data_IF_906269682737
#
_entry.id   IF_906269682737
#
_cell.length_a   1.000
_cell.length_b   1.000
_cell.length_c   1.000
_cell.angle_alpha   90.00
_cell.angle_beta   90.00
_cell.angle_gamma   90.00
#
_symmetry.space_group_name_H-M   'P 1'
#
loop_
_entity.id
_entity.type
_entity.pdbx_description
1 polymer ?
#
# COMPACT_ATOMS: atom_id res chain seq x y z
N UNK A 1 -2.93 -15.97 11.12
CA UNK A 1 -2.59 -14.48 10.58
C UNK A 1 -2.57 -14.16 9.39
N UNK A 2 -4.03 -13.99 8.57
CA UNK A 2 -4.19 -13.67 7.17
C UNK A 2 -3.14 -11.78 7.19
N UNK A 3 -2.19 -12.33 6.23
CA UNK A 3 -1.64 -11.29 5.87
C UNK A 3 -2.88 -10.72 4.71
N UNK A 4 -3.27 -9.22 5.55
CA UNK A 4 -3.84 -8.47 4.43
C UNK A 4 -3.58 -8.04 3.12
N UNK A 5 -2.46 -7.96 2.50
CA UNK A 5 -1.66 -7.97 1.56
C UNK A 5 -0.41 -8.38 1.46
N UNK A 6 -0.01 -8.89 -0.05
CA UNK A 6 1.23 -9.22 0.16
C UNK A 6 1.90 -7.93 0.22
N UNK A 7 3.15 -7.97 0.13
CA UNK A 7 4.81 -6.86 0.51
C UNK A 7 4.79 -6.15 -1.11
N UNK A 8 4.12 -6.76 -2.13
CA UNK A 8 4.31 -6.14 -3.59
C UNK A 8 2.52 -6.07 -3.66
N UNK A 9 2.05 -5.05 -4.18
CA UNK A 9 0.58 -4.65 -4.80
C UNK A 9 0.39 -4.08 -6.49
N UNK A 10 -0.70 -4.61 -6.61
CA UNK A 10 -0.36 -4.02 -8.10
C UNK A 10 -1.99 -3.54 -7.84
N UNK A 11 -1.64 -2.38 -8.73
CA UNK A 11 -3.12 -1.31 -8.10
C UNK A 11 -4.12 -2.00 -9.35
N UNK A 12 -5.40 -2.43 -8.96
CA UNK A 12 -6.64 -2.48 -9.55
C UNK A 12 -7.55 -1.43 -10.10
N UNK A 13 -8.60 -1.78 -11.11
CA UNK A 13 -8.94 -0.21 -11.88
C UNK A 13 -9.73 0.03 -10.33
N UNK A 14 -9.60 1.93 -10.65
CA UNK A 14 -10.44 2.56 -9.81
C UNK A 14 -9.80 2.09 -8.11
N UNK A 15 -8.75 1.36 -8.09
CA UNK A 15 -7.72 1.52 -6.84
C UNK A 15 -7.31 2.81 -6.72
N UNK A 16 -7.39 3.30 -4.87
CA UNK A 16 -6.12 4.85 -4.85
C UNK A 16 -5.31 4.12 -3.53
N UNK A 17 -4.18 4.73 -3.52
CA UNK A 17 -3.31 5.00 -2.36
C UNK A 17 -4.04 4.86 -1.38
N UNK A 18 -4.69 5.68 -0.85
CA UNK A 18 -5.86 5.67 0.41
C UNK A 18 -6.90 4.46 0.36
N UNK A 19 -7.28 3.92 -0.65
CA UNK A 19 -8.14 2.52 -0.87
C UNK A 19 -7.40 1.76 -0.20
N UNK A 20 -6.37 1.36 -0.63
CA UNK A 20 -5.32 0.32 -0.70
C UNK A 20 -4.91 0.53 0.96
N UNK A 21 -4.47 1.28 1.30
CA UNK A 21 -4.02 2.17 3.17
C UNK A 21 -4.75 1.02 3.82
N UNK A 22 -6.04 1.61 4.00
CA UNK A 22 -7.52 0.97 4.21
C UNK A 22 -7.61 -0.46 4.21
N UNK A 23 -7.38 -0.89 2.90
CA UNK A 23 -7.48 -2.10 2.73
C UNK A 23 -6.22 -2.76 3.46
N UNK A 24 -5.02 -2.83 3.16
CA UNK A 24 -3.89 -3.36 3.24
C UNK A 24 -2.99 -3.06 4.90
N UNK A 25 -4.07 -2.02 5.87
CA UNK A 25 -3.35 -1.71 7.09
C UNK A 25 -2.07 -0.87 6.97
N UNK A 26 -1.91 -0.25 5.66
CA UNK A 26 -0.55 0.82 5.41
C UNK A 26 -0.74 1.94 5.48
N UNK A 27 -0.86 3.27 6.91
CA UNK A 27 -1.15 4.32 7.05
C UNK A 27 0.23 4.96 5.98
N UNK A 28 1.37 4.17 6.23
CA UNK A 28 2.49 5.21 5.39
C UNK A 28 3.06 4.62 3.97
N UNK A 29 1.49 4.37 3.49
CA UNK A 29 1.99 3.71 2.04
C UNK A 29 2.53 5.43 1.07
N UNK A 30 2.73 6.53 0.97
CA UNK A 30 2.92 7.30 0.73
C UNK A 30 4.12 7.54 0.78
N UNK A 31 5.28 7.68 2.21
CA UNK A 31 6.25 7.59 2.46
C UNK A 31 7.10 6.66 2.00
N UNK A 32 6.92 5.33 1.75
CA UNK A 32 6.79 4.58 0.75
C UNK A 32 7.32 4.31 -0.37
N UNK A 33 6.56 4.96 -0.79
CA UNK A 33 6.35 4.75 -2.69
C UNK A 33 6.79 6.17 -3.04
N UNK A 34 7.99 6.86 -2.75
CA UNK A 34 8.15 8.13 -3.04
C UNK A 34 8.79 8.14 -4.88
N UNK A 35 8.56 7.18 -5.90
CA UNK A 35 8.16 7.34 -7.29
C UNK A 35 6.90 7.88 -7.21
N UNK A 36 6.17 7.58 -6.74
CA UNK A 36 4.62 8.45 -6.43
C UNK A 36 4.82 10.10 -5.95
N UNK A 37 5.02 11.11 -6.94
CA UNK A 37 4.20 12.16 -6.69
C UNK A 37 3.22 12.77 -6.47
N UNK A 38 2.49 12.51 -7.23
CA UNK A 38 1.01 13.00 -7.31
C UNK A 38 0.47 11.88 -7.18
N UNK A 39 -1.13 11.72 -6.27
CA UNK A 39 -1.97 10.76 -6.23
C UNK A 39 -2.90 10.55 -7.30
N UNK A 40 -2.79 11.39 -8.25
CA UNK A 40 -3.06 10.79 -9.14
C UNK A 40 -1.93 10.04 -10.11
N UNK A 41 -1.20 9.73 -9.61
CA UNK A 41 -0.31 8.94 -11.02
C UNK A 41 -0.52 7.39 -10.44
N UNK A 42 -1.72 6.99 -9.85
CA UNK A 42 -1.78 5.69 -9.36
C UNK A 42 -2.47 5.10 -10.39
N UNK A 43 -2.52 4.48 -10.99
CA UNK A 43 -3.18 3.74 -12.27
C UNK A 43 -3.12 1.92 -12.16
N UNK A 44 -3.86 1.43 -12.86
CA UNK A 44 -4.17 -0.07 -12.65
C UNK A 44 -2.90 -0.78 -13.16
N UNK A 45 -2.49 -1.55 -12.73
CA UNK A 45 -1.39 -2.05 -13.33
C UNK A 45 0.06 -1.62 -12.18
N UNK A 46 0.16 -0.54 -11.64
CA UNK A 46 1.68 0.60 -10.97
C UNK A 46 1.43 -0.75 -9.88
N UNK A 47 2.89 -0.61 -9.41
CA UNK A 47 3.65 -1.74 -8.73
C UNK A 47 3.04 -1.20 -7.67
N UNK A 48 3.38 -1.63 -6.16
CA UNK A 48 3.64 -0.42 -5.08
C UNK A 48 3.74 -1.41 -4.40
N UNK A 49 4.80 -0.71 -2.96
CA UNK A 49 5.55 -1.12 -1.92
C UNK A 49 4.49 -1.25 -0.60
N UNK A 50 3.88 -2.43 -0.03
CA UNK A 50 2.51 -2.45 1.02
C UNK A 50 3.65 -3.02 2.24
N UNK A 51 3.40 -2.33 3.10
CA UNK A 51 4.25 -2.88 4.76
C UNK A 51 2.88 -2.58 5.86
N UNK A 52 2.50 -3.16 6.15
CA UNK A 52 1.03 -2.93 7.10
C UNK A 52 1.44 -3.07 8.54
N UNK A 53 1.03 -1.57 9.25
CA UNK A 53 1.18 -1.50 10.52
C UNK A 53 0.97 -2.79 11.58
N UNK A 54 0.49 -3.83 11.36
CA UNK A 54 0.72 -4.55 12.16
C UNK A 54 2.09 -5.43 12.48
N UNK A 55 2.60 -4.98 11.37
CA UNK A 55 4.18 -5.68 10.98
C UNK A 55 4.74 -5.01 12.15
N UNK A 56 4.90 -3.65 12.37
CA UNK A 56 5.59 -2.66 13.38
C UNK A 56 5.22 -3.91 14.73
N UNK A 57 4.02 -4.30 15.00
CA UNK A 57 3.30 -4.56 16.12
C UNK A 57 4.39 -5.73 16.56
N UNK A 58 4.38 -6.37 15.62
CA UNK A 58 5.44 -8.03 15.79
C UNK A 58 6.65 -8.09 16.57
N UNK A 59 7.11 -6.86 16.32
CA UNK A 59 8.77 -6.58 16.46
C UNK A 59 8.65 -5.94 17.80
N UNK A 60 7.55 -5.95 18.82
CA UNK A 60 7.58 -6.11 19.89
C UNK A 60 7.83 -6.87 20.76
#
# INVERSE_FOLDING_TARGET
MSRACDEIYVVGEGETLHTISEKCDDPFIVERNPHIHDPDDVFPGLVIKITPFSSFRNYK
#
